data_IF_499131810389
#
_entry.id   IF_499131810389
#
_cell.length_a   1.000
_cell.length_b   1.000
_cell.length_c   1.000
_cell.angle_alpha   90.00
_cell.angle_beta   90.00
_cell.angle_gamma   90.00
#
_symmetry.space_group_name_H-M   'P 1'
#
loop_
_entity.id
_entity.type
_entity.pdbx_description
1 polymer ?
#
# COMPACT_ATOMS: atom_id res chain seq x y z
N UNK A 1 6.16 -11.04 -17.88
CA UNK A 1 5.17 -11.44 -17.46
C UNK A 1 4.00 -9.92 -16.84
N UNK A 2 4.88 -8.74 -16.58
CA UNK A 2 3.75 -7.79 -15.54
C UNK A 2 2.90 -6.97 -16.33
N UNK A 3 3.15 -7.21 -18.19
CA UNK A 3 2.15 -6.40 -19.31
C UNK A 3 0.46 -6.79 -18.88
N UNK A 4 0.19 -8.39 -18.26
CA UNK A 4 -0.72 -8.87 -18.15
C UNK A 4 -1.59 -8.65 -17.24
N UNK A 5 -1.03 -8.47 -16.08
CA UNK A 5 -1.42 -7.81 -15.12
C UNK A 5 -2.16 -6.71 -15.31
N UNK A 6 -1.80 -5.40 -15.49
CA UNK A 6 -2.44 -4.05 -15.82
C UNK A 6 -3.10 -4.17 -17.16
N UNK A 7 -3.32 -5.29 -17.95
CA UNK A 7 -4.17 -4.66 -18.92
C UNK A 7 -5.18 -4.59 -18.94
N UNK A 8 -6.41 -4.67 -17.83
CA UNK A 8 -7.74 -4.69 -17.91
C UNK A 8 -7.88 -2.98 -17.49
N UNK A 9 -6.62 -2.85 -16.67
CA UNK A 9 -6.79 -0.96 -16.05
C UNK A 9 -6.71 -0.58 -16.81
N UNK A 10 -5.28 -0.56 -17.98
CA UNK A 10 -5.13 0.52 -19.44
C UNK A 10 -6.48 0.57 -20.10
N UNK A 11 -6.85 -0.92 -20.13
CA UNK A 11 -7.79 -1.03 -21.53
C UNK A 11 -9.11 -0.23 -21.07
N UNK A 12 -9.97 -0.07 -19.58
CA UNK A 12 -10.64 0.47 -19.15
C UNK A 12 -10.37 2.12 -19.03
N UNK A 13 -9.02 2.76 -18.60
CA UNK A 13 -8.35 3.61 -18.68
C UNK A 13 -8.74 4.14 -20.48
N UNK A 14 -8.52 3.72 -21.02
CA UNK A 14 -8.28 4.10 -22.72
C UNK A 14 -9.41 4.20 -23.23
N UNK A 15 -10.70 3.03 -22.59
CA UNK A 15 -11.76 3.27 -22.79
C UNK A 15 -13.01 4.91 -22.46
N UNK A 16 -12.09 5.60 -21.77
CA UNK A 16 -12.82 6.76 -20.93
C UNK A 16 -13.36 7.67 -22.04
N UNK A 17 -13.54 8.83 -21.65
CA UNK A 17 -13.78 9.53 -22.45
C UNK A 17 -12.36 10.69 -23.01
N UNK A 18 -12.55 11.16 -24.44
CA UNK A 18 -10.71 10.96 -24.65
C UNK A 18 -10.62 12.48 -23.68
N UNK A 19 -11.42 13.51 -23.55
CA UNK A 19 -10.65 15.00 -22.70
C UNK A 19 -10.85 14.47 -21.08
N UNK A 20 -11.10 13.36 -20.81
CA UNK A 20 -10.17 12.89 -19.30
C UNK A 20 -9.64 12.48 -19.28
N UNK A 21 -9.23 11.08 -20.36
CA UNK A 21 -7.92 10.71 -20.65
C UNK A 21 -6.58 12.02 -20.95
N UNK A 22 -6.85 12.83 -21.35
CA UNK A 22 -6.01 14.00 -21.68
C UNK A 22 -5.69 15.08 -20.09
N UNK A 23 -6.99 15.23 -19.61
CA UNK A 23 -6.97 15.63 -18.41
C UNK A 23 -6.15 14.91 -17.52
N UNK A 24 -6.16 13.41 -17.37
CA UNK A 24 -5.84 12.68 -16.25
C UNK A 24 -4.07 12.41 -16.38
N UNK A 25 -3.46 13.38 -17.76
CA UNK A 25 -2.43 12.53 -17.99
C UNK A 25 -1.49 14.34 -18.09
N UNK A 26 -2.86 15.80 -17.78
CA UNK A 26 -1.96 17.05 -17.46
C UNK A 26 -1.27 16.64 -16.52
N UNK A 27 -0.09 17.13 -15.95
CA UNK A 27 0.88 17.24 -14.89
C UNK A 27 0.32 19.38 -14.93
N UNK A 28 0.27 19.47 -13.27
CA UNK A 28 0.24 20.82 -13.39
C UNK A 28 0.86 21.84 -14.10
N UNK A 29 2.47 21.04 -13.71
CA UNK A 29 3.70 22.09 -15.07
C UNK A 29 3.22 22.15 -16.18
N UNK A 30 2.72 21.73 -16.74
CA UNK A 30 2.72 21.31 -17.95
C UNK A 30 1.23 22.71 -18.46
N UNK A 31 0.22 22.26 -17.97
CA UNK A 31 -1.14 23.26 -17.48
C UNK A 31 -0.68 24.50 -17.73
N UNK A 32 0.00 24.93 -16.57
CA UNK A 32 0.81 26.23 -16.38
C UNK A 32 1.21 26.72 -17.88
N UNK A 33 2.13 25.66 -18.32
CA UNK A 33 3.24 26.29 -19.62
C UNK A 33 1.80 26.54 -20.73
N UNK A 34 0.43 25.34 -21.17
CA UNK A 34 -0.11 25.64 -22.15
C UNK A 34 -1.33 26.31 -21.76
N UNK A 35 -1.37 27.06 -20.41
CA UNK A 35 -2.56 27.46 -20.04
C UNK A 35 -4.06 26.72 -20.31
N UNK A 36 -4.12 25.41 -20.11
CA UNK A 36 -4.47 24.53 -19.70
C UNK A 36 -5.29 24.01 -18.19
N UNK A 37 -6.08 23.47 -17.85
CA UNK A 37 -6.57 22.76 -16.49
C UNK A 37 -6.00 21.28 -16.23
N UNK A 38 -5.15 21.63 -14.98
CA UNK A 38 -4.25 20.17 -14.52
C UNK A 38 -5.19 19.27 -14.05
N UNK A 39 -4.52 17.66 -13.78
CA UNK A 39 -5.15 16.70 -12.76
C UNK A 39 -5.80 16.97 -12.10
N UNK A 40 -5.07 17.73 -10.99
CA UNK A 40 -5.13 17.74 -9.44
C UNK A 40 -6.86 17.81 -9.34
N UNK A 41 -7.46 18.21 -9.80
CA UNK A 41 -9.18 17.83 -10.05
C UNK A 41 -9.79 16.44 -9.78
N UNK A 42 -9.27 16.28 -10.31
CA UNK A 42 -9.96 14.32 -11.19
C UNK A 42 -9.01 13.48 -10.34
N UNK A 43 -7.48 14.28 -9.86
CA UNK A 43 -7.07 13.33 -8.63
C UNK A 43 -7.70 13.19 -7.68
N UNK A 44 -7.99 14.23 -6.89
CA UNK A 44 -8.62 14.30 -5.61
C UNK A 44 -9.68 13.33 -5.51
N UNK A 45 -10.70 13.36 -6.60
CA UNK A 45 -12.17 12.39 -6.95
C UNK A 45 -11.16 10.63 -7.22
N UNK A 46 -10.32 10.76 -7.42
CA UNK A 46 -10.03 9.55 -7.62
C UNK A 46 -9.54 8.93 -6.65
N UNK A 47 -8.26 9.47 -5.73
CA UNK A 47 -7.83 8.84 -4.39
C UNK A 47 -10.11 8.56 -3.66
N UNK A 48 -10.50 9.87 -3.48
CA UNK A 48 -11.30 9.03 -2.71
C UNK A 48 -12.51 8.02 -3.30
N UNK A 49 -12.64 7.77 -4.48
CA UNK A 49 -13.19 6.85 -5.09
C UNK A 49 -12.46 5.56 -4.87
N UNK A 50 -11.06 5.78 -5.18
CA UNK A 50 -9.76 4.17 -5.04
C UNK A 50 -10.07 3.97 -3.54
N UNK A 51 -10.00 4.84 -2.45
CA UNK A 51 -10.30 4.39 -0.82
C UNK A 51 -11.73 4.19 -0.54
N UNK A 52 -12.64 4.61 -1.35
CA UNK A 52 -14.61 3.93 -0.99
C UNK A 52 -13.69 2.37 -1.86
N UNK A 53 -13.68 2.21 -2.73
CA UNK A 53 -13.41 0.48 -3.59
C UNK A 53 -12.79 -0.13 -2.59
N UNK A 54 -11.06 0.39 -2.54
CA UNK A 54 -10.61 -0.80 -1.97
C UNK A 54 -11.28 -1.01 0.02
N UNK A 55 -11.74 0.33 0.77
CA UNK A 55 -12.90 0.08 1.98
C UNK A 55 -13.65 -0.67 2.14
N UNK A 56 -14.52 -1.05 0.58
CA UNK A 56 -15.63 -1.58 0.86
C UNK A 56 -15.22 -3.26 0.56
N UNK A 57 -14.52 -3.34 -0.46
CA UNK A 57 -13.98 -4.66 -0.48
C UNK A 57 -13.26 -5.69 0.22
N UNK A 58 -12.66 -4.58 1.16
CA UNK A 58 -12.29 -5.09 2.63
C UNK A 58 -13.10 -5.31 4.08
N UNK A 59 -13.80 -4.75 3.86
CA UNK A 59 -15.36 -4.77 4.80
C UNK A 59 -16.16 -6.29 4.37
N UNK A 60 -16.51 -6.22 3.46
CA UNK A 60 -16.92 -7.78 2.94
C UNK A 60 -15.84 -8.86 2.60
N UNK A 61 -14.77 -8.94 2.58
CA UNK A 61 -13.98 -10.31 2.60
C UNK A 61 -13.46 -10.24 3.63
N UNK A 62 -13.55 -9.66 4.68
CA UNK A 62 -12.92 -9.64 5.99
C UNK A 62 -13.75 -9.24 7.08
N UNK A 63 -13.07 -10.13 8.07
CA UNK A 63 -13.65 -10.02 9.49
C UNK A 63 -12.95 -9.26 10.30
N UNK A 64 -12.13 -8.85 10.45
CA UNK A 64 -10.93 -7.30 11.21
C UNK A 64 -11.69 -6.47 11.65
N UNK A 65 -10.99 -6.00 12.82
CA UNK A 65 -11.47 -5.08 13.30
C UNK A 65 -11.13 -3.56 12.63
N UNK A 66 -11.49 -2.66 12.95
CA UNK A 66 -11.97 -1.32 12.18
C UNK A 66 -9.99 -0.90 12.05
N UNK A 67 -9.22 -0.47 12.86
CA UNK A 67 -7.47 0.02 12.87
C UNK A 67 -7.03 -1.23 12.03
N UNK A 68 -7.42 -2.58 12.05
CA UNK A 68 -6.95 -3.22 10.71
C UNK A 68 -7.15 -3.08 9.64
N UNK A 69 -8.10 -2.88 9.03
CA UNK A 69 -9.04 -2.38 7.76
C UNK A 69 -8.46 -1.10 7.63
N UNK A 70 -8.34 -0.14 8.46
CA UNK A 70 -7.60 1.30 7.88
C UNK A 70 -6.41 0.86 7.72
N UNK A 71 -5.27 0.27 8.03
CA UNK A 71 -3.97 -0.04 8.05
C UNK A 71 -4.00 -0.76 6.79
N UNK A 72 -4.57 -1.36 6.35
CA UNK A 72 -4.92 -2.21 4.90
C UNK A 72 -4.59 -1.10 3.65
N UNK A 73 -6.07 -0.66 3.75
CA UNK A 73 -6.63 0.07 2.78
C UNK A 73 -5.38 1.37 2.31
N UNK A 74 -5.09 1.86 3.90
CA UNK A 74 -3.57 2.72 3.87
C UNK A 74 -2.15 2.28 3.06
N UNK A 75 -1.88 0.53 3.55
CA UNK A 75 -1.32 0.26 2.55
C UNK A 75 -1.34 -0.11 1.02
N UNK A 76 -2.29 -0.65 0.67
CA UNK A 76 -2.71 -1.01 -0.63
C UNK A 76 -2.90 0.41 -1.46
N UNK A 77 -3.35 1.62 -1.22
CA UNK A 77 -3.26 3.18 -1.80
C UNK A 77 -2.08 4.10 -1.44
N UNK A 78 -1.23 3.79 -0.93
CA UNK A 78 -0.38 4.86 -0.60
C UNK A 78 0.51 4.82 -1.91
N UNK A 79 1.35 6.27 -1.88
CA UNK A 79 2.43 6.82 -2.81
C UNK A 79 3.20 5.31 -3.39
N UNK A 80 4.36 4.92 -2.26
CA UNK A 80 4.72 3.94 -2.70
C UNK A 80 4.23 2.45 -3.39
N UNK A 81 3.05 1.88 -3.64
CA UNK A 81 1.96 0.83 -4.20
C UNK A 81 1.69 1.70 -5.28
N UNK A 82 1.49 2.72 -5.43
CA UNK A 82 0.78 3.28 -6.03
C UNK A 82 1.94 3.72 -7.52
N UNK A 83 2.86 4.36 -7.15
CA UNK A 83 4.33 5.00 -8.21
C UNK A 83 4.72 3.18 -8.54
N UNK A 84 4.77 2.51 -7.81
CA UNK A 84 4.92 1.37 -8.65
C UNK A 84 3.94 0.86 -9.62
N UNK A 85 3.13 0.12 -9.41
CA UNK A 85 1.68 0.40 -10.56
C UNK A 85 2.21 1.27 -11.62
N UNK A 86 2.28 2.25 -11.45
CA UNK A 86 2.30 3.81 -12.44
C UNK A 86 3.80 3.23 -13.09
N UNK A 87 4.99 2.45 -12.80
CA UNK A 87 6.29 2.36 -13.35
C UNK A 87 5.99 1.04 -14.14
N UNK A 88 5.31 -0.06 -13.32
CA UNK A 88 5.29 -0.70 -13.89
C UNK A 88 4.29 -0.87 -15.51
N UNK A 89 3.57 0.15 -15.30
CA UNK A 89 2.80 0.36 -16.71
C UNK A 89 3.47 1.72 -17.72
N UNK A 90 4.50 2.16 -17.18
CA UNK A 90 5.70 2.82 -17.64
C UNK A 90 4.82 4.53 -17.91
N UNK A 91 3.94 4.68 -17.47
CA UNK A 91 2.70 6.20 -17.00
C UNK A 91 3.71 7.01 -17.44
N UNK A 92 5.29 7.28 -16.45
CA UNK A 92 6.08 8.23 -17.16
C UNK A 92 5.79 8.80 -18.27
N UNK A 93 6.04 7.44 -19.78
CA UNK A 93 6.20 8.19 -20.78
C UNK A 93 5.25 8.61 -21.35
N UNK A 94 3.84 8.43 -20.88
CA UNK A 94 2.57 8.91 -21.23
C UNK A 94 2.47 10.20 -20.35
N UNK A 95 2.71 10.66 -19.32
CA UNK A 95 2.66 12.42 -18.49
C UNK A 95 3.08 13.30 -19.08
N UNK A 96 2.33 14.43 -19.55
CA UNK A 96 2.53 15.63 -20.17
C UNK A 96 3.10 16.58 -18.67
N UNK A 97 4.45 16.51 -18.99
CA UNK A 97 5.00 17.61 -18.42
C UNK A 97 5.63 18.90 -18.89
N UNK A 98 5.26 19.94 -18.18
CA UNK A 98 6.09 21.19 -18.57
C UNK A 98 7.73 21.58 -18.42
N UNK A 99 8.31 22.38 -18.82
CA UNK A 99 9.26 22.38 -19.04
C UNK A 99 10.38 22.72 -17.89
N UNK A 100 9.68 22.96 -16.38
CA UNK A 100 10.55 23.19 -14.83
C UNK A 100 10.47 21.95 -14.70
N UNK A 101 9.91 20.86 -15.65
CA UNK A 101 10.08 18.95 -14.95
C UNK A 101 10.74 18.41 -16.21
N UNK A 102 10.79 18.92 -17.30
CA UNK A 102 11.10 18.22 -18.41
C UNK A 102 12.32 17.48 -18.17
N UNK A 103 13.67 18.00 -17.70
CA UNK A 103 14.44 17.27 -17.27
C UNK A 103 14.73 16.75 -15.47
N UNK A 104 13.63 16.38 -15.16
CA UNK A 104 14.00 15.91 -13.78
C UNK A 104 13.20 14.29 -14.39
N UNK A 105 13.58 13.30 -13.34
CA UNK A 105 13.13 11.99 -12.97
C UNK A 105 12.08 12.40 -12.37
N UNK A 106 10.71 11.90 -13.46
CA UNK A 106 9.21 11.97 -12.68
C UNK A 106 9.43 10.82 -11.05
N UNK A 107 8.60 11.70 -10.05
CA UNK A 107 8.68 11.49 -8.76
C UNK A 107 7.67 10.52 -8.41
N UNK A 108 7.41 10.15 -7.55
CA UNK A 108 6.77 9.19 -7.18
C UNK A 108 5.74 9.83 -6.73
N UNK A 109 5.30 10.76 -6.43
CA UNK A 109 3.90 11.80 -6.00
C UNK A 109 3.96 11.89 -7.33
N UNK A 110 4.10 12.03 -8.30
CA UNK A 110 3.70 12.36 -9.28
C UNK A 110 2.86 11.30 -10.58
N UNK A 111 3.82 10.16 -10.03
CA UNK A 111 3.11 8.65 -10.69
C UNK A 111 2.07 8.58 -9.57
N UNK A 112 1.75 8.83 -8.71
CA UNK A 112 0.54 8.46 -7.38
C UNK A 112 -0.72 9.28 -8.31
N UNK A 113 -0.73 10.46 -7.81
CA UNK A 113 -1.52 11.40 -8.68
C UNK A 113 -2.16 11.43 -10.05
N UNK A 114 -1.32 10.60 -10.77
CA UNK A 114 -1.41 10.30 -12.18
C UNK A 114 -2.40 8.42 -12.32
N UNK A 115 -2.11 8.27 -11.44
CA UNK A 115 -2.51 6.89 -11.61
C UNK A 115 -4.38 7.13 -10.87
N UNK A 116 -4.12 8.23 -9.71
CA UNK A 116 -5.67 8.50 -9.29
C UNK A 116 -6.43 9.62 -9.98
N UNK A 117 -5.49 10.11 -11.03
CA UNK A 117 -6.57 10.99 -11.99
C UNK A 117 -7.31 10.13 -13.07
N UNK A 118 -5.83 8.59 -13.63
CA UNK A 118 -7.07 7.97 -13.94
C UNK A 118 -8.30 7.23 -13.76
N UNK A 119 -8.05 7.24 -12.63
CA UNK A 119 -9.15 6.48 -11.70
C UNK A 119 -10.27 7.31 -11.71
N UNK A 120 -9.86 8.60 -11.48
CA UNK A 120 -10.80 9.48 -11.48
C UNK A 120 -11.92 9.85 -13.25
N UNK A 121 -10.74 9.63 -13.93
CA UNK A 121 -11.38 9.67 -15.16
C UNK A 121 -11.69 8.33 -15.77
N UNK A 122 -11.81 7.28 -15.53
CA UNK A 122 -12.27 6.30 -15.33
C UNK A 122 -14.00 6.01 -14.80
N UNK A 123 -14.05 7.09 -13.48
CA UNK A 123 -15.05 7.27 -12.61
C UNK A 123 -16.17 8.07 -13.22
N UNK A 124 -15.62 8.99 -13.35
CA UNK A 124 -16.70 10.15 -14.63
C UNK A 124 -16.87 9.41 -15.86
N UNK A 125 -16.65 8.20 -16.30
CA UNK A 125 -16.71 8.01 -17.93
C UNK A 125 -17.57 6.70 -17.51
N UNK A 126 -17.42 5.87 -16.63
CA UNK A 126 -18.15 4.43 -16.31
C UNK A 126 -19.29 3.99 -14.88
N UNK A 127 -18.76 5.05 -14.16
CA UNK A 127 -19.37 4.95 -12.94
C UNK A 127 -18.82 3.68 -11.84
N UNK A 128 -19.10 3.72 -10.65
CA UNK A 128 -18.54 3.25 -9.48
C UNK A 128 -18.04 1.71 -9.72
N UNK A 129 -19.15 0.85 -10.01
CA UNK A 129 -19.55 -0.60 -10.20
C UNK A 129 -18.85 -0.90 -11.21
N UNK A 130 -18.33 -0.39 -12.49
CA UNK A 130 -17.50 -0.63 -13.73
C UNK A 130 -16.20 -0.76 -13.59
N UNK A 131 -15.99 0.23 -12.58
CA UNK A 131 -13.93 0.36 -12.14
C UNK A 131 -13.36 -0.59 -11.25
N UNK A 132 -14.24 -0.78 -10.37
CA UNK A 132 -14.19 -2.13 -9.28
C UNK A 132 -13.59 -2.98 -9.67
N UNK A 133 -13.72 -3.87 -11.06
CA UNK A 133 -12.95 -5.57 -10.71
C UNK A 133 -11.30 -4.81 -11.75
N UNK A 134 -11.11 -4.03 -12.60
CA UNK A 134 -10.04 -3.56 -12.65
C UNK A 134 -9.16 -2.96 -12.17
N UNK A 135 -9.48 -1.97 -10.86
CA UNK A 135 -9.06 -1.49 -10.07
C UNK A 135 -8.12 -2.51 -9.40
N UNK A 136 -8.85 -3.49 -8.43
CA UNK A 136 -9.19 -4.32 -7.02
C UNK A 136 -8.10 -5.47 -7.99
N UNK A 137 -8.15 -5.63 -9.35
CA UNK A 137 -7.11 -6.42 -9.88
C UNK A 137 -5.86 -6.14 -10.17
N UNK A 138 -5.46 -4.66 -10.25
CA UNK A 138 -4.40 -3.63 -10.54
C UNK A 138 -3.68 -3.85 -8.97
N UNK A 139 -4.21 -3.78 -8.14
CA UNK A 139 -4.15 -3.88 -6.82
C UNK A 139 -3.77 -5.28 -6.16
N UNK A 140 -3.90 -6.21 -7.33
CA UNK A 140 -3.33 -7.85 -6.32
C UNK A 140 -4.70 -8.03 -5.62
N UNK A 141 -5.54 -7.59 -4.75
CA UNK A 141 -5.96 -7.32 -3.64
C UNK A 141 -6.38 -8.85 -2.82
N UNK A 142 -6.52 -9.43 -3.72
CA UNK A 142 -6.67 -11.38 -3.34
C UNK A 142 -5.37 -11.80 -3.09
N UNK A 143 -4.58 -11.61 -3.62
CA UNK A 143 -3.04 -12.44 -3.36
C UNK A 143 -2.64 -11.38 -1.90
N UNK A 144 -2.47 -9.83 -1.81
CA UNK A 144 -2.53 -9.06 -0.42
C UNK A 144 -3.17 -9.84 0.64
N UNK A 145 -5.02 -10.27 0.88
CA UNK A 145 -5.42 -10.59 1.53
C UNK A 145 -5.12 -12.26 1.67
N UNK A 146 -4.58 -13.20 0.88
CA UNK A 146 -3.99 -14.47 0.98
C UNK A 146 -2.86 -14.67 1.39
N UNK A 147 -1.51 -13.74 1.35
CA UNK A 147 -0.17 -13.40 2.13
C UNK A 147 -0.38 -13.22 3.20
N UNK A 148 -1.08 -12.60 4.02
CA UNK A 148 -1.70 -11.67 5.00
C UNK A 148 -0.72 -10.63 5.08
N UNK A 149 -0.85 -9.79 4.04
CA UNK A 149 0.10 -8.63 3.69
C UNK A 149 0.46 -7.66 5.02
N UNK A 150 0.10 -7.79 5.98
CA UNK A 150 0.61 -7.68 7.53
C UNK A 150 2.07 -7.96 7.05
N UNK A 151 2.58 -7.28 6.18
CA UNK A 151 4.52 -6.90 5.72
C UNK A 151 4.63 -5.96 7.02
N UNK A 152 4.17 -5.27 7.44
CA UNK A 152 4.66 -4.74 8.38
C UNK A 152 4.11 -4.80 10.15
N UNK A 153 2.88 -5.21 10.27
CA UNK A 153 2.73 -4.74 12.04
C UNK A 153 1.97 -6.59 13.27
N UNK A 154 3.11 -7.12 13.01
CA UNK A 154 3.24 -8.21 13.46
C UNK A 154 3.10 -7.63 15.26
N UNK A 155 3.80 -6.83 15.35
CA UNK A 155 3.93 -5.70 16.92
C UNK A 155 2.60 -6.03 17.10
N UNK A 156 1.53 -4.63 16.11
CA UNK A 156 0.33 -5.08 16.64
C UNK A 156 -0.52 -6.05 16.88
N UNK A 157 -0.57 -7.05 15.69
CA UNK A 157 -1.31 -8.22 15.88
C UNK A 157 -1.32 -9.22 16.83
N UNK A 158 0.14 -8.86 17.58
CA UNK A 158 0.37 -9.74 18.88
C UNK A 158 0.17 -8.90 20.00
N UNK A 159 -0.15 -7.85 19.92
CA UNK A 159 -0.61 -6.70 20.97
C UNK A 159 -2.14 -7.01 21.20
N UNK A 160 -2.78 -6.83 19.72
CA UNK A 160 -4.54 -7.04 19.62
C UNK A 160 -4.52 -8.69 20.40
N UNK A 161 -3.91 -9.44 19.40
CA UNK A 161 -4.57 -10.90 20.18
C UNK A 161 -3.86 -10.83 21.69
N UNK A 162 -2.60 -10.33 22.56
CA UNK A 162 -2.33 -10.62 23.70
C UNK A 162 -3.62 -10.00 24.50
N UNK A 163 -4.09 -8.89 24.25
CA UNK A 163 -5.37 -7.93 24.95
C UNK A 163 -6.36 -8.63 24.71
N UNK A 164 -7.27 -9.19 23.67
CA UNK A 164 -8.42 -9.77 23.94
C UNK A 164 -8.00 -11.33 24.25
N UNK A 165 -6.67 -11.82 24.71
CA UNK A 165 -6.94 -12.89 25.93
C UNK A 165 -6.22 -12.13 26.84
N UNK A 166 -6.56 -11.20 27.65
CA UNK A 166 -5.72 -10.58 28.22
C UNK A 166 -4.61 -11.02 29.25
N UNK A 167 -4.01 -10.85 28.29
CA UNK A 167 -2.25 -11.30 28.62
C UNK A 167 -1.49 -10.37 28.34
N UNK A 168 -0.19 -10.58 29.48
CA UNK A 168 0.49 -8.85 29.49
C UNK A 168 1.18 -9.18 28.42
N UNK A 169 1.74 -8.58 28.16
CA UNK A 169 2.85 -8.30 26.69
C UNK A 169 4.09 -7.41 26.82
N UNK A 170 5.91 -7.53 27.00
CA UNK A 170 6.76 -6.86 27.04
C UNK A 170 7.80 -6.96 25.96
N UNK A 171 8.35 -6.22 25.99
CA UNK A 171 9.70 -6.00 24.86
C UNK A 171 10.87 -5.71 25.40
N UNK A 172 11.77 -6.67 24.99
CA UNK A 172 13.22 -6.79 25.27
C UNK A 172 13.86 -6.23 24.30
N UNK A 173 15.23 -4.98 24.59
CA UNK A 173 15.59 -4.98 23.55
C UNK A 173 17.34 -5.08 23.98
N UNK A 174 18.09 -5.47 23.03
CA UNK A 174 19.82 -5.63 23.06
C UNK A 174 20.59 -5.46 21.67
N UNK A 175 21.22 -4.90 21.66
CA UNK A 175 21.93 -4.32 20.44
C UNK A 175 23.70 -5.47 21.28
N UNK A 176 24.11 -5.60 19.81
CA UNK A 176 25.41 -6.22 20.14
C UNK A 176 26.40 -5.92 18.21
N UNK A 177 27.67 -5.38 18.49
CA UNK A 177 28.34 -4.85 17.34
C UNK A 177 29.52 -6.27 17.39
N UNK A 178 28.97 -6.19 15.93
CA UNK A 178 30.06 -7.28 15.28
C UNK A 178 31.81 -6.57 15.38
N UNK A 179 32.70 -7.59 15.05
CA UNK A 179 33.88 -7.44 14.51
C UNK A 179 33.84 -6.10 13.55
N UNK A 180 33.36 -6.24 12.43
CA UNK A 180 33.45 -5.37 11.37
C UNK A 180 32.59 -4.19 11.58
N UNK A 181 31.85 -3.75 12.94
CA UNK A 181 30.87 -2.35 13.04
C UNK A 181 29.79 -2.63 12.57
N UNK A 182 29.01 -3.55 12.30
CA UNK A 182 27.70 -3.53 11.68
C UNK A 182 27.36 -4.08 13.25
N UNK A 183 26.18 -3.09 13.44
CA UNK A 183 24.90 -3.57 14.80
C UNK A 183 23.87 -4.38 14.23
N UNK A 184 23.76 -5.16 14.92
CA UNK A 184 22.87 -6.40 15.18
C UNK A 184 22.26 -6.11 16.26
N UNK A 185 20.44 -5.94 16.15
CA UNK A 185 19.57 -5.34 17.20
C UNK A 185 19.34 -7.09 17.85
N UNK A 186 18.76 -7.27 18.39
CA UNK A 186 17.94 -8.71 19.20
C UNK A 186 17.09 -8.12 19.83
N UNK A 187 15.34 -8.36 19.81
CA UNK A 187 14.74 -7.74 20.27
C UNK A 187 13.56 -9.32 20.75
N UNK A 188 13.47 -9.90 22.40
CA UNK A 188 12.63 -10.73 22.84
C UNK A 188 11.34 -10.39 23.44
N UNK A 189 10.22 -11.17 22.79
CA UNK A 189 8.51 -10.99 23.39
C UNK A 189 8.89 -11.73 24.80
N UNK A 190 7.92 -11.21 25.62
CA UNK A 190 7.69 -11.73 26.78
C UNK A 190 6.38 -11.79 27.00
N UNK A 191 5.74 -12.82 27.43
CA UNK A 191 4.07 -13.11 27.54
C UNK A 191 3.96 -13.61 29.04
N UNK A 192 3.34 -12.96 29.41
CA UNK A 192 2.91 -13.31 30.99
C UNK A 192 3.79 -13.58 32.12
N UNK A 193 5.06 -12.99 31.44
CA UNK A 193 6.62 -13.31 32.28
C UNK A 193 7.54 -14.27 31.89
N UNK A 194 6.90 -15.01 30.59
CA UNK A 194 7.63 -16.31 30.19
C UNK A 194 8.26 -15.61 28.88
N UNK A 195 9.30 -15.89 28.39
CA UNK A 195 10.11 -15.52 26.88
C UNK A 195 9.73 -16.49 25.62
N UNK A 196 8.76 -15.83 25.06
CA UNK A 196 8.08 -16.62 23.84
C UNK A 196 8.83 -16.53 22.74
N UNK A 197 9.58 -15.65 21.80
CA UNK A 197 10.15 -15.75 21.16
C UNK A 197 11.65 -14.71 21.05
N UNK A 198 12.16 -14.76 20.22
CA UNK A 198 13.58 -13.58 19.79
C UNK A 198 13.50 -13.53 18.57
N UNK A 199 13.84 -11.99 18.21
CA UNK A 199 14.32 -11.84 16.17
C UNK A 199 15.18 -11.15 16.56
N UNK A 200 15.81 -11.25 15.50
CA UNK A 200 17.67 -10.60 15.03
C UNK A 200 16.83 -9.83 13.76
N UNK A 201 17.75 -8.53 13.66
CA UNK A 201 17.33 -7.08 12.43
C UNK A 201 18.51 -6.26 12.80
N UNK A 202 18.78 -5.83 11.45
CA UNK A 202 19.75 -4.46 11.28
C UNK A 202 19.29 -3.31 11.98
N UNK A 203 18.54 -3.20 12.43
CA UNK A 203 17.12 -2.43 12.84
C UNK A 203 16.67 -2.62 14.06
N UNK A 204 15.86 -1.83 15.16
CA UNK A 204 15.19 -2.40 16.29
C UNK A 204 13.92 -2.89 16.64
N UNK A 205 13.49 -2.01 14.90
CA UNK A 205 11.87 -2.01 13.96
C UNK A 205 11.82 -3.38 13.08
N UNK A 206 13.16 -3.60 12.36
CA UNK A 206 13.25 -5.18 11.75
C UNK A 206 13.31 -6.42 12.85
N UNK A 207 14.06 -5.77 13.76
CA UNK A 207 14.02 -7.06 14.82
C UNK A 207 13.23 -7.46 15.57
N UNK A 208 12.01 -6.31 15.86
CA UNK A 208 10.51 -6.06 16.99
C UNK A 208 9.69 -7.40 15.77
N UNK A 209 9.80 -6.80 14.28
CA UNK A 209 8.86 -7.64 13.54
C UNK A 209 9.02 -8.86 13.66
N UNK A 210 10.56 -9.19 13.07
CA UNK A 210 10.47 -10.55 13.43
C UNK A 210 10.44 -11.32 14.68
N UNK A 211 10.63 -10.81 15.58
CA UNK A 211 10.23 -11.32 17.27
C UNK A 211 8.54 -11.52 17.86
N UNK A 212 8.08 -10.17 16.88
CA UNK A 212 6.18 -10.35 17.20
C UNK A 212 5.66 -11.30 16.39
N UNK A 213 6.47 -11.85 15.09
CA UNK A 213 6.06 -13.15 14.18
C UNK A 213 5.75 -13.82 14.70
N UNK A 214 7.12 -14.19 15.22
CA UNK A 214 7.37 -15.56 15.88
C UNK A 214 6.78 -16.42 17.15
N UNK A 215 6.14 -14.96 18.17
CA UNK A 215 5.71 -15.15 18.85
C UNK A 215 4.32 -15.22 18.88
N UNK A 216 3.85 -14.61 17.59
CA UNK A 216 2.66 -15.23 17.16
C UNK A 216 1.98 -16.37 16.50
N UNK A 217 2.74 -16.79 15.77
CA UNK A 217 2.38 -17.90 15.28
C UNK A 217 2.95 -19.31 16.29
N UNK A 218 3.83 -18.58 17.72
CA UNK A 218 3.89 -20.16 18.30
C UNK A 218 2.44 -19.88 19.35
N UNK A 219 1.95 -18.32 19.68
CA UNK A 219 0.80 -18.41 20.07
C UNK A 219 -0.14 -19.31 19.56
N UNK A 220 -1.11 -18.98 18.54
CA UNK A 220 -1.96 -19.64 18.04
C UNK A 220 -1.92 -21.11 17.35
N UNK A 221 -0.34 -21.30 17.32
CA UNK A 221 0.10 -22.88 16.85
C UNK A 221 -0.48 -23.66 18.44
N UNK A 222 -0.61 -23.00 19.85
CA UNK A 222 -0.50 -23.56 20.92
C UNK A 222 -2.10 -23.80 21.17
N UNK A 223 -2.67 -22.89 20.66
CA UNK A 223 -4.29 -22.39 20.94
C UNK A 223 -4.96 -23.47 20.02
N UNK A 224 -4.67 -24.69 19.01
CA UNK A 224 -4.99 -25.76 18.22
C UNK A 224 -4.72 -26.79 18.61
N UNK A 225 -4.13 -26.93 19.80
CA UNK A 225 -3.98 -28.22 20.66
C UNK A 225 -5.05 -28.02 21.72
#
# INVERSE_FOLDING_TARGET
MAKGKYKDFLNTFLSSQPALIDLALTHSSYANDHNLTSNERIEFLGDSVLGCIVAEYLYDHTKKAEGSLSKMRSALVCEQALSSFARAMQLEKALRLGRSCKNKPVSDAMLCDTVEAMIGAMFLSFGFEKIKAPILKMLDIDEFLKTGNDKGDYKTILQEYCQANKMKIEYQHTSETNKGGQETFTVTVIVDGKRLAHGKGSKVKIAEKNCARLAYEKLTKNALK
#
